data_IF_798904501479
#
_entry.id   IF_798904501479
#
_cell.length_a   1.000
_cell.length_b   1.000
_cell.length_c   1.000
_cell.angle_alpha   90.00
_cell.angle_beta   90.00
_cell.angle_gamma   90.00
#
_symmetry.space_group_name_H-M   'P 1'
#
loop_
_entity.id
_entity.type
_entity.pdbx_description
1 polymer ?
#
# COMPACT_ATOMS: atom_id res chain seq x y z
N UNK A 1 -0.11 31.09 10.80
CA UNK A 1 0.71 31.47 12.24
C UNK A 1 1.57 31.16 12.21
N UNK A 2 2.97 31.61 11.38
CA UNK A 2 3.95 31.19 11.21
C UNK A 2 5.02 32.44 10.95
N UNK A 3 6.02 32.71 11.70
CA UNK A 3 6.98 33.92 11.78
C UNK A 3 7.34 34.60 12.59
N UNK A 4 7.57 34.00 13.47
CA UNK A 4 8.65 34.06 14.79
C UNK A 4 9.72 33.38 14.78
N UNK A 5 10.64 33.71 15.73
CA UNK A 5 12.06 32.67 15.99
C UNK A 5 12.88 31.98 15.00
N UNK A 6 13.19 33.24 14.20
CA UNK A 6 14.87 32.75 13.62
C UNK A 6 15.41 34.22 13.72
N UNK A 7 15.45 34.36 14.91
CA UNK A 7 16.71 35.73 14.95
C UNK A 7 17.39 35.47 16.60
N UNK A 8 17.48 34.17 17.29
CA UNK A 8 18.24 33.87 18.11
C UNK A 8 19.51 32.61 18.02
N UNK A 9 20.00 33.12 16.81
CA UNK A 9 21.35 32.44 16.70
C UNK A 9 22.16 33.29 15.85
N UNK A 10 23.22 34.12 16.65
CA UNK A 10 23.93 35.10 16.36
C UNK A 10 25.30 34.84 16.74
N UNK A 11 26.29 34.36 16.37
CA UNK A 11 27.58 33.94 16.60
C UNK A 11 28.32 32.35 17.54
N UNK A 12 28.78 31.88 16.28
CA UNK A 12 29.27 30.52 16.53
C UNK A 12 29.87 29.75 15.40
N UNK A 13 30.77 29.79 14.94
CA UNK A 13 31.00 28.75 13.91
C UNK A 13 30.81 27.01 13.80
N UNK A 14 29.42 26.53 14.67
CA UNK A 14 29.42 25.21 15.02
C UNK A 14 28.31 25.36 13.78
N UNK A 15 28.45 23.91 12.73
CA UNK A 15 27.65 23.53 11.88
C UNK A 15 26.47 23.29 12.03
N UNK A 16 25.61 24.58 11.31
CA UNK A 16 23.83 24.01 11.86
C UNK A 16 23.75 22.87 11.67
N UNK A 17 23.13 21.71 12.62
CA UNK A 17 22.87 20.75 12.77
C UNK A 17 20.96 20.69 12.19
N UNK A 18 21.01 19.85 11.00
CA UNK A 18 19.85 20.64 10.33
C UNK A 18 18.55 19.31 11.52
N UNK A 19 17.96 20.26 11.39
CA UNK A 19 16.60 19.07 12.38
C UNK A 19 15.59 19.09 11.52
N UNK A 20 14.91 18.21 11.42
CA UNK A 20 13.70 17.84 11.01
C UNK A 20 12.73 18.23 12.21
N UNK A 21 11.25 19.02 12.01
CA UNK A 21 10.36 18.93 12.42
C UNK A 21 8.66 18.41 12.13
N UNK A 22 8.26 17.56 13.86
CA UNK A 22 7.37 16.69 13.53
C UNK A 22 6.72 16.78 14.83
N UNK A 23 5.31 18.36 14.99
CA UNK A 23 4.64 18.27 15.99
C UNK A 23 3.82 17.18 16.45
N UNK A 24 2.92 16.47 17.51
CA UNK A 24 2.01 15.71 17.46
C UNK A 24 0.69 16.04 16.95
N UNK A 25 0.22 16.52 16.67
CA UNK A 25 -0.70 17.32 15.74
C UNK A 25 -0.56 16.90 14.69
N UNK A 26 0.41 17.32 13.89
CA UNK A 26 1.32 16.77 12.33
C UNK A 26 1.14 15.07 12.29
N UNK A 27 1.82 14.52 13.57
CA UNK A 27 1.52 13.10 13.41
C UNK A 27 0.75 12.51 13.41
N UNK A 28 -0.28 13.11 14.51
CA UNK A 28 -1.70 12.31 14.36
C UNK A 28 -2.54 12.71 13.62
N UNK A 29 -2.43 13.80 12.35
CA UNK A 29 -2.85 13.90 11.46
C UNK A 29 -2.71 13.32 10.54
N UNK A 30 -1.19 12.59 10.29
CA UNK A 30 -1.10 11.45 9.39
C UNK A 30 -1.27 10.15 9.31
N UNK A 31 -1.63 9.89 10.68
CA UNK A 31 -2.07 9.31 10.98
C UNK A 31 -3.45 8.23 10.67
N UNK A 32 -4.46 9.66 11.12
CA UNK A 32 -5.68 9.18 10.70
C UNK A 32 -6.49 8.62 9.25
N UNK A 33 -5.59 8.68 8.06
CA UNK A 33 -6.22 8.14 6.77
C UNK A 33 -6.41 7.14 6.98
N UNK A 34 -5.03 6.29 7.60
CA UNK A 34 -5.40 5.16 7.55
C UNK A 34 -6.59 4.25 8.15
N UNK A 35 -7.22 5.18 9.46
CA UNK A 35 -8.54 4.72 10.24
C UNK A 35 -9.48 4.58 9.04
N UNK A 36 -9.43 5.59 7.99
CA UNK A 36 -10.95 5.52 7.09
C UNK A 36 -10.65 4.34 5.63
N UNK A 37 -9.17 4.32 5.25
CA UNK A 37 -8.54 3.34 4.18
C UNK A 37 -9.32 1.84 4.94
N UNK A 38 -9.00 1.28 6.70
CA UNK A 38 -9.29 0.00 6.69
C UNK A 38 -11.22 -0.05 6.96
N UNK A 39 -11.44 1.39 7.24
CA UNK A 39 -13.00 1.42 7.64
C UNK A 39 -14.13 1.30 6.12
N UNK A 40 -13.47 1.84 4.94
CA UNK A 40 -13.89 1.96 3.74
C UNK A 40 -13.80 0.49 3.80
N UNK A 41 -12.96 0.02 3.36
CA UNK A 41 -12.78 -1.16 2.89
C UNK A 41 -14.00 -2.73 3.57
N UNK A 42 -13.96 -2.19 4.68
CA UNK A 42 -14.43 -3.35 5.68
C UNK A 42 -16.37 -2.80 5.88
N UNK A 43 -16.21 -1.63 5.89
CA UNK A 43 -18.20 -1.42 5.90
C UNK A 43 -18.44 -1.32 4.25
N UNK A 44 -17.60 -0.76 3.18
CA UNK A 44 -18.23 -0.64 2.39
C UNK A 44 -17.83 -1.09 1.00
N UNK A 45 -16.71 -1.45 1.39
CA UNK A 45 -16.18 -2.46 -0.32
C UNK A 45 -16.24 -3.64 0.11
N UNK A 46 -15.71 -4.21 0.69
CA UNK A 46 -15.85 -5.96 0.86
C UNK A 46 -17.07 -6.38 0.70
N UNK A 47 -18.16 -6.29 1.47
CA UNK A 47 -19.83 -6.40 1.51
C UNK A 47 -20.63 -6.11 -0.06
N UNK A 48 -19.48 -5.67 -1.15
CA UNK A 48 -20.12 -5.71 -2.23
C UNK A 48 -20.22 -6.94 -3.04
N UNK A 49 -19.42 -7.99 -2.67
CA UNK A 49 -19.11 -9.10 -3.08
C UNK A 49 -20.06 -10.35 -2.35
N UNK A 50 -20.27 -10.34 -1.10
CA UNK A 50 -21.37 -11.20 -0.31
C UNK A 50 -22.08 -11.85 -1.37
N UNK A 51 -22.43 -11.44 -1.92
CA UNK A 51 -23.60 -11.94 -3.01
C UNK A 51 -23.34 -12.56 -4.02
N UNK A 52 -22.03 -12.84 -4.67
CA UNK A 52 -21.66 -13.51 -5.69
C UNK A 52 -22.57 -14.48 -5.92
N UNK A 53 -22.55 -15.55 -5.20
CA UNK A 53 -22.98 -17.18 -5.90
C UNK A 53 -24.63 -16.38 -6.43
N UNK A 54 -25.37 -15.51 -5.63
CA UNK A 54 -26.94 -15.31 -6.56
C UNK A 54 -26.91 -14.81 -7.23
N UNK A 55 -25.86 -13.72 -7.68
CA UNK A 55 -25.44 -13.04 -8.79
C UNK A 55 -25.47 -13.82 -10.55
N UNK A 56 -24.36 -14.58 -10.08
CA UNK A 56 -24.25 -15.73 -10.92
C UNK A 56 -25.15 -16.52 -11.12
N UNK A 57 -25.88 -16.92 -10.09
CA UNK A 57 -27.54 -17.79 -10.24
C UNK A 57 -28.50 -16.68 -11.53
N UNK A 58 -28.32 -15.79 -10.62
CA UNK A 58 -28.88 -14.50 -12.32
C UNK A 58 -28.45 -14.54 -12.92
N UNK A 59 -27.28 -14.39 -13.50
CA UNK A 59 -26.81 -14.23 -14.87
C UNK A 59 -27.03 -15.95 -15.57
N UNK A 60 -26.61 -17.10 -14.90
CA UNK A 60 -27.10 -18.29 -15.64
C UNK A 60 -29.18 -17.88 -16.20
N UNK A 61 -29.84 -18.22 -15.44
CA UNK A 61 -31.45 -17.32 -15.16
C UNK A 61 -31.43 -16.59 -16.71
N UNK A 62 -30.85 -15.55 -16.67
CA UNK A 62 -31.22 -14.24 -17.69
C UNK A 62 -30.59 -15.42 -19.12
N UNK A 63 -29.51 -15.86 -18.82
CA UNK A 63 -28.99 -16.16 -20.09
C UNK A 63 -29.64 -17.45 -20.94
N UNK A 64 -30.18 -17.96 -19.75
CA UNK A 64 -31.16 -19.45 -20.20
C UNK A 64 -32.80 -18.65 -20.73
N UNK A 65 -33.29 -17.84 -19.92
CA UNK A 65 -34.37 -17.08 -20.56
C UNK A 65 -33.88 -16.31 -21.90
N UNK A 66 -33.18 -15.36 -22.34
CA UNK A 66 -32.67 -14.98 -23.37
C UNK A 66 -32.29 -15.90 -24.99
N UNK A 67 -32.00 -17.58 -24.22
CA UNK A 67 -31.60 -18.32 -25.11
C UNK A 67 -33.10 -18.59 -25.46
N UNK A 68 -33.86 -18.88 -24.68
CA UNK A 68 -35.58 -19.31 -24.80
C UNK A 68 -36.31 -18.62 -26.26
N UNK A 69 -36.00 -17.34 -26.66
CA UNK A 69 -36.50 -16.55 -27.51
C UNK A 69 -36.15 -17.09 -28.52
N UNK A 70 -34.48 -18.11 -28.94
CA UNK A 70 -34.56 -18.55 -29.96
C UNK A 70 -35.17 -20.47 -30.09
N UNK A 71 -36.04 -20.66 -28.87
CA UNK A 71 -36.46 -21.92 -28.90
C UNK A 71 -37.18 -22.87 -30.25
N UNK A 72 -37.03 -23.76 -30.84
CA UNK A 72 -38.33 -24.25 -31.69
C UNK A 72 -37.70 -25.79 -30.95
N UNK A 73 -39.16 -26.36 -30.92
CA UNK A 73 -39.22 -27.91 -30.08
C UNK A 73 -38.78 -28.93 -31.61
N UNK A 74 -38.35 -28.89 -32.93
CA UNK A 74 -37.90 -29.26 -33.69
C UNK A 74 -36.51 -29.58 -33.90
N UNK A 75 -36.11 -28.22 -33.67
CA UNK A 75 -34.30 -28.19 -33.94
C UNK A 75 -33.34 -27.26 -32.73
N UNK A 76 -34.57 -27.20 -31.37
CA UNK A 76 -33.77 -27.11 -30.66
C UNK A 76 -32.73 -28.18 -29.77
N UNK A 77 -31.65 -27.92 -29.75
CA UNK A 77 -30.85 -28.60 -28.35
C UNK A 77 -30.69 -28.22 -27.13
N UNK A 78 -31.63 -28.65 -26.20
CA UNK A 78 -32.04 -28.02 -24.76
C UNK A 78 -31.14 -28.23 -23.60
N UNK A 79 -30.33 -29.14 -24.03
CA UNK A 79 -29.30 -29.73 -23.02
C UNK A 79 -27.98 -28.44 -23.39
N UNK A 80 -27.57 -27.82 -25.17
CA UNK A 80 -26.91 -26.93 -25.10
C UNK A 80 -27.61 -25.59 -24.30
N UNK A 81 -28.61 -25.51 -24.31
CA UNK A 81 -28.88 -24.14 -23.68
C UNK A 81 -28.97 -24.19 -22.33
N UNK A 82 -28.92 -25.21 -21.34
CA UNK A 82 -28.82 -25.53 -20.27
C UNK A 82 -26.47 -25.80 -19.92
N UNK A 83 -26.24 -25.91 -20.45
CA UNK A 83 -25.07 -25.75 -20.58
C UNK A 83 -24.22 -24.44 -20.80
N UNK A 84 -25.25 -23.81 -21.64
CA UNK A 84 -24.38 -22.39 -22.04
C UNK A 84 -25.02 -21.73 -21.23
N UNK A 85 -25.95 -21.75 -20.47
CA UNK A 85 -26.49 -20.61 -19.39
C UNK A 85 -25.76 -20.99 -17.78
N UNK A 86 -25.36 -22.59 -17.74
CA UNK A 86 -24.10 -23.06 -16.66
C UNK A 86 -23.22 -21.90 -16.97
N UNK A 87 -22.33 -22.19 -18.05
CA UNK A 87 -20.99 -22.15 -18.53
C UNK A 87 -21.50 -20.34 -18.27
N UNK A 88 -22.50 -19.55 -18.48
CA UNK A 88 -22.75 -18.02 -18.04
C UNK A 88 -22.45 -17.62 -16.71
N UNK A 89 -23.30 -18.28 -15.80
CA UNK A 89 -23.15 -17.91 -14.00
C UNK A 89 -21.26 -18.54 -13.74
N UNK A 90 -20.99 -19.36 -14.05
CA UNK A 90 -19.62 -19.40 -13.72
C UNK A 90 -18.25 -18.45 -14.47
N UNK A 91 -18.46 -17.85 -15.77
CA UNK A 91 -17.83 -16.98 -15.97
C UNK A 91 -18.15 -15.45 -15.16
N UNK A 92 -19.45 -15.68 -14.80
CA UNK A 92 -19.68 -14.64 -14.32
C UNK A 92 -18.97 -14.82 -12.53
N UNK A 93 -19.35 -15.86 -12.03
CA UNK A 93 -18.23 -15.96 -10.57
C UNK A 93 -17.14 -15.59 -10.51
N UNK A 94 -16.53 -16.56 -11.58
CA UNK A 94 -14.48 -16.42 -11.95
C UNK A 94 -14.45 -14.98 -11.84
N UNK A 95 -15.31 -13.96 -12.94
CA UNK A 95 -14.66 -12.82 -13.28
C UNK A 95 -14.93 -11.65 -12.15
N UNK A 96 -15.74 -12.12 -11.19
CA UNK A 96 -16.16 -11.10 -10.19
C UNK A 96 -15.45 -11.36 -9.11
N UNK A 97 -15.19 -12.42 -8.39
CA UNK A 97 -14.20 -12.91 -7.82
C UNK A 97 -12.60 -13.14 -7.90
N UNK A 98 -12.16 -12.65 -9.30
CA UNK A 98 -11.07 -12.43 -9.72
C UNK A 98 -11.16 -10.76 -9.68
N UNK A 99 -12.45 -9.92 -9.46
CA UNK A 99 -12.19 -8.66 -8.76
C UNK A 99 -11.95 -8.25 -7.82
N UNK A 100 -13.07 -8.84 -6.50
CA UNK A 100 -12.77 -9.10 -5.41
C UNK A 100 -11.42 -9.38 -4.95
N UNK A 101 -10.90 -10.26 -5.43
CA UNK A 101 -9.20 -10.81 -4.77
C UNK A 101 -8.47 -9.42 -5.39
N UNK A 102 -8.69 -8.90 -6.40
CA UNK A 102 -7.81 -7.60 -7.19
C UNK A 102 -7.91 -6.55 -6.70
N UNK A 103 -8.88 -6.06 -5.84
CA UNK A 103 -9.32 -5.37 -4.77
C UNK A 103 -8.50 -4.97 -3.59
N UNK A 104 -8.58 -5.97 -3.19
CA UNK A 104 -8.21 -6.79 -2.27
C UNK A 104 -6.77 -6.05 -2.14
N UNK A 105 -5.93 -6.67 -3.22
CA UNK A 105 -4.51 -6.61 -3.73
C UNK A 105 -4.16 -5.06 -3.73
N UNK A 106 -5.11 -4.20 -4.23
CA UNK A 106 -5.31 -3.13 -4.46
C UNK A 106 -4.91 -1.98 -3.73
N UNK A 107 -5.84 -2.51 -2.34
CA UNK A 107 -5.64 -1.78 -0.98
C UNK A 107 -4.37 -2.41 -0.62
N UNK A 108 -3.64 -3.02 -0.40
CA UNK A 108 -2.49 -3.13 0.49
C UNK A 108 -1.27 -2.28 -0.32
N UNK A 109 -1.54 -2.18 -1.74
CA UNK A 109 -0.63 -1.38 -2.80
C UNK A 109 -1.16 0.01 -2.54
N UNK A 110 -2.15 0.32 -2.83
CA UNK A 110 -2.29 1.92 -2.11
C UNK A 110 -2.21 2.19 -1.18
N UNK A 111 -2.19 1.54 0.11
CA UNK A 111 -1.70 1.86 1.17
C UNK A 111 -0.34 2.44 1.50
N UNK A 112 0.58 1.09 0.48
CA UNK A 112 1.54 1.92 0.75
C UNK A 112 2.41 3.04 -0.08
N UNK A 113 1.57 2.85 -1.32
CA UNK A 113 1.94 4.09 -2.00
C UNK A 113 1.53 5.75 -1.62
N UNK A 114 0.48 5.09 -0.78
CA UNK A 114 -0.23 6.83 -0.34
C UNK A 114 0.79 7.26 1.20
N UNK A 115 1.17 6.03 2.07
CA UNK A 115 2.22 6.22 2.67
C UNK A 115 3.53 7.07 2.43
N UNK A 116 4.45 6.40 1.30
CA UNK A 116 5.63 6.90 0.75
C UNK A 116 5.32 8.16 0.06
N UNK A 117 4.38 8.44 -0.03
CA UNK A 117 3.76 9.99 -0.59
C UNK A 117 3.66 10.64 0.24
N UNK A 118 3.39 10.40 1.38
CA UNK A 118 3.08 11.15 2.97
C UNK A 118 4.52 11.50 3.36
N UNK A 119 5.30 10.37 3.76
CA UNK A 119 6.40 10.68 3.72
C UNK A 119 7.48 11.37 2.98
N UNK A 120 7.52 11.35 1.68
CA UNK A 120 8.02 11.76 0.80
C UNK A 120 7.65 13.60 1.00
N UNK A 121 6.19 13.72 0.98
CA UNK A 121 5.70 14.91 0.93
C UNK A 121 6.11 15.97 1.97
N UNK A 122 6.97 14.89 3.08
CA UNK A 122 6.93 15.70 4.72
C UNK A 122 8.25 15.56 4.53
N UNK A 123 9.46 14.83 4.29
CA UNK A 123 10.57 15.06 3.75
C UNK A 123 10.71 16.29 3.12
N UNK A 124 10.06 16.85 1.87
CA UNK A 124 10.25 17.84 1.29
C UNK A 124 9.72 19.61 1.78
N UNK A 125 9.22 19.29 2.57
CA UNK A 125 7.99 20.08 3.22
C UNK A 125 9.20 20.97 4.40
N UNK A 126 9.58 19.76 5.75
CA UNK A 126 10.49 19.92 6.45
C UNK A 126 12.13 20.13 6.11
N UNK A 127 12.44 19.19 5.29
CA UNK A 127 13.34 19.63 5.11
C UNK A 127 13.95 20.56 3.49
N UNK A 128 12.83 21.17 3.36
CA UNK A 128 12.83 21.74 1.87
C UNK A 128 14.09 23.05 1.77
N UNK A 129 13.92 23.85 3.09
CA UNK A 129 15.38 24.84 3.55
C UNK A 129 16.39 24.26 3.36
N UNK A 130 16.20 22.98 3.93
CA UNK A 130 17.93 22.39 3.81
C UNK A 130 18.38 21.47 2.57
N UNK A 131 17.37 21.58 1.72
CA UNK A 131 17.78 20.72 0.63
C UNK A 131 18.36 21.82 -0.62
N UNK A 132 18.18 22.72 0.02
CA UNK A 132 18.46 24.05 -1.04
C UNK A 132 20.35 24.23 -0.42
N UNK A 133 20.84 23.94 0.49
CA UNK A 133 21.80 23.98 0.25
C UNK A 133 23.26 22.38 -0.07
N UNK A 134 22.45 21.74 -0.69
CA UNK A 134 23.15 20.19 -1.08
C UNK A 134 23.43 20.26 -2.79
N UNK A 135 22.59 20.92 -3.31
CA UNK A 135 22.89 21.24 -4.77
C UNK A 135 23.74 21.22 -5.36
N UNK A 136 25.08 20.91 -6.07
CA UNK A 136 26.25 21.76 -6.22
C UNK A 136 25.93 23.02 -7.06
N UNK A 137 25.06 23.45 -7.32
CA UNK A 137 24.33 24.57 -7.94
C UNK A 137 24.04 25.45 -7.35
N UNK A 138 23.47 25.61 -5.77
CA UNK A 138 22.48 25.96 -5.37
C UNK A 138 21.55 26.00 -5.77
N UNK A 139 20.59 25.26 -6.27
CA UNK A 139 19.41 25.03 -6.71
C UNK A 139 18.23 24.38 -6.08
N UNK A 140 17.36 24.97 -6.27
CA UNK A 140 15.98 24.07 -5.05
C UNK A 140 16.23 22.51 -6.16
N UNK A 141 15.90 21.50 -5.22
CA UNK A 141 15.75 20.23 -5.92
C UNK A 141 14.01 20.49 -6.30
N UNK A 142 13.55 20.64 -7.44
CA UNK A 142 12.38 20.47 -7.92
C UNK A 142 11.68 18.86 -7.14
N UNK A 143 10.33 19.22 -6.60
CA UNK A 143 9.15 18.44 -5.93
C UNK A 143 9.58 16.87 -6.62
N UNK A 144 9.13 17.15 -8.15
CA UNK A 144 9.12 15.78 -9.08
C UNK A 144 11.11 15.18 -9.05
N UNK A 145 11.89 15.64 -8.97
CA UNK A 145 13.14 14.85 -8.68
C UNK A 145 13.52 14.58 -7.38
N UNK A 146 12.61 14.84 -6.47
CA UNK A 146 13.10 14.71 -4.55
C UNK A 146 12.42 12.83 -4.16
N UNK A 147 13.03 12.11 -3.64
CA UNK A 147 12.61 11.11 -2.77
C UNK A 147 12.10 10.03 -3.89
N UNK A 148 12.14 9.97 -4.93
CA UNK A 148 12.45 9.08 -6.23
C UNK A 148 11.46 7.76 -5.88
N UNK A 149 12.45 7.17 -4.76
CA UNK A 149 12.16 5.29 -4.08
C UNK A 149 12.46 5.53 -2.57
N UNK A 150 12.30 4.65 -1.91
CA UNK A 150 12.12 4.29 -0.74
C UNK A 150 14.03 4.34 0.10
N UNK A 151 15.16 4.14 -0.82
CA UNK A 151 16.19 4.23 -0.83
C UNK A 151 16.59 5.48 -0.88
N UNK A 152 16.00 6.30 -1.37
CA UNK A 152 16.39 8.05 -1.34
C UNK A 152 15.85 8.72 -0.16
N UNK A 153 14.77 7.89 0.29
CA UNK A 153 13.80 8.69 1.31
C UNK A 153 15.07 7.88 2.90
N UNK A 154 15.30 6.95 2.62
CA UNK A 154 16.01 5.96 3.83
C UNK A 154 17.37 7.49 3.93
N UNK A 155 17.79 7.33 3.28
CA UNK A 155 19.61 8.29 2.83
C UNK A 155 19.25 9.75 2.95
N UNK A 156 17.94 10.13 2.67
CA UNK A 156 17.32 11.28 3.12
C UNK A 156 17.36 11.63 4.70
N UNK A 157 16.53 10.62 5.50
CA UNK A 157 16.29 10.61 6.53
C UNK A 157 17.83 10.35 7.59
N UNK A 158 18.45 10.01 6.86
CA UNK A 158 19.82 9.31 7.34
C UNK A 158 20.62 10.97 7.55
N UNK A 159 20.65 11.44 6.72
CA UNK A 159 21.20 13.18 6.18
C UNK A 159 20.74 13.89 7.75
N UNK A 160 19.28 13.61 8.28
CA UNK A 160 18.72 14.23 9.15
C UNK A 160 19.41 13.51 10.70
N UNK A 161 20.01 12.51 10.80
CA UNK A 161 20.73 11.35 11.74
C UNK A 161 19.50 10.46 12.09
N UNK A 162 18.38 10.49 11.44
CA UNK A 162 17.19 9.55 11.88
C UNK A 162 17.63 8.09 10.76
N UNK A 163 17.83 6.60 11.43
CA UNK A 163 17.92 6.04 10.57
C UNK A 163 16.28 5.65 10.94
N UNK A 164 15.76 5.54 9.64
CA UNK A 164 14.23 4.92 10.03
C UNK A 164 14.06 3.11 9.87
N UNK A 165 15.11 2.32 9.25
CA UNK A 165 15.68 1.38 8.80
C UNK A 165 15.50 0.32 10.71
N UNK A 166 15.55 1.22 11.54
CA UNK A 166 15.63 0.64 13.21
C UNK A 166 14.62 1.10 13.54
N UNK A 167 13.44 1.26 12.98
CA UNK A 167 11.86 1.40 13.72
C UNK A 167 11.54 0.27 14.15
N UNK A 168 10.67 0.07 14.89
CA UNK A 168 9.94 -1.40 15.31
C UNK A 168 9.30 -1.44 14.02
N UNK A 169 8.52 -0.76 13.92
CA UNK A 169 7.28 -0.50 12.24
C UNK A 169 8.09 -0.97 11.25
N UNK A 170 9.07 -0.82 11.11
CA UNK A 170 9.93 -0.72 9.54
C UNK A 170 9.89 -1.90 9.10
N UNK A 171 10.16 -3.31 9.79
CA UNK A 171 9.79 -4.58 9.09
C UNK A 171 8.52 -4.92 8.41
N UNK A 172 7.60 -4.43 8.96
CA UNK A 172 6.01 -4.48 8.39
C UNK A 172 6.04 -3.63 7.31
N UNK A 173 6.55 -2.45 7.14
CA UNK A 173 6.06 -1.40 6.31
C UNK A 173 7.01 -1.79 5.00
N UNK A 174 8.68 -2.43 5.12
CA UNK A 174 9.42 -3.09 4.55
C UNK A 174 8.87 -4.08 3.61
N UNK A 175 7.93 -5.17 4.36
CA UNK A 175 6.88 -6.09 3.77
C UNK A 175 5.92 -5.78 3.09
N UNK A 176 5.22 -5.06 3.31
CA UNK A 176 4.33 -4.01 2.91
C UNK A 176 5.02 -3.19 1.02
N UNK A 177 6.19 -3.25 1.41
CA UNK A 177 6.52 -2.57 -0.16
C UNK A 177 6.95 -3.61 -0.34
N UNK A 178 7.26 -4.46 -0.35
CA UNK A 178 7.61 -5.79 -1.11
C UNK A 178 6.28 -6.54 -1.83
N UNK A 179 4.98 -6.15 -1.24
CA UNK A 179 3.69 -6.86 -1.09
C UNK A 179 3.35 -5.84 -2.48
N UNK A 180 3.61 -4.72 -2.34
CA UNK A 180 3.12 -3.60 -3.26
C UNK A 180 3.74 -3.74 -4.54
N UNK A 181 4.77 -3.71 -4.19
CA UNK A 181 5.67 -4.22 -5.41
C UNK A 181 5.67 -5.49 -6.24
N UNK A 182 5.53 -6.73 -6.10
CA UNK A 182 4.38 -8.03 -6.38
C UNK A 182 3.53 -7.59 -7.38
N UNK A 183 2.43 -7.14 -6.62
CA UNK A 183 1.09 -6.42 -7.00
C UNK A 183 1.17 -5.90 -8.02
N UNK A 184 2.30 -5.04 -8.47
CA UNK A 184 2.20 -4.07 -9.19
C UNK A 184 3.10 -4.80 -10.57
N UNK A 185 4.01 -5.71 -10.58
CA UNK A 185 5.23 -5.75 -11.29
C UNK A 185 5.20 -7.13 -11.42
N UNK A 186 4.28 -8.35 -10.83
CA UNK A 186 4.83 -9.50 -11.04
C UNK A 186 5.95 -9.85 -10.36
N UNK A 187 6.57 -11.39 -10.89
CA UNK A 187 7.76 -11.66 -10.75
C UNK A 187 8.87 -10.73 -10.53
N UNK A 188 10.02 -11.13 -10.03
CA UNK A 188 11.48 -10.68 -10.07
C UNK A 188 11.71 -10.23 -8.74
N UNK A 189 12.70 -9.40 -8.02
CA UNK A 189 13.76 -8.92 -6.73
C UNK A 189 12.50 -8.68 -5.96
N UNK A 190 11.54 -7.90 -6.33
CA UNK A 190 10.43 -8.05 -4.75
C UNK A 190 9.76 -9.21 -4.71
N UNK A 191 9.39 -10.01 -5.72
CA UNK A 191 8.49 -11.44 -5.62
C UNK A 191 9.98 -12.39 -4.64
N UNK A 192 11.29 -12.61 -4.90
CA UNK A 192 12.26 -13.05 -4.28
C UNK A 192 11.99 -12.90 -2.90
N UNK A 193 11.94 -11.80 -2.90
CA UNK A 193 12.51 -11.16 -1.21
C UNK A 193 11.16 -11.58 -0.24
N UNK A 194 10.03 -11.45 -1.04
CA UNK A 194 8.87 -11.69 -0.23
C UNK A 194 8.68 -12.62 0.15
N UNK A 195 8.86 -13.84 -1.16
CA UNK A 195 8.03 -15.08 -0.77
C UNK A 195 9.57 -15.63 0.54
N UNK A 196 10.84 -15.35 0.87
CA UNK A 196 11.72 -15.50 1.42
C UNK A 196 11.30 -14.90 2.67
N UNK A 197 10.13 -13.83 2.99
CA UNK A 197 9.58 -13.52 3.97
C UNK A 197 8.50 -14.22 4.55
N UNK A 198 7.74 -14.36 3.41
CA UNK A 198 6.39 -14.57 3.67
C UNK A 198 6.30 -16.09 2.91
N UNK A 199 6.57 -16.60 2.67
CA UNK A 199 6.54 -17.86 1.81
C UNK A 199 4.90 -18.34 2.13
N UNK A 200 4.30 -18.31 3.42
CA UNK A 200 2.32 -17.98 3.72
C UNK A 200 2.05 -17.16 2.24
N UNK A 201 2.31 -16.75 1.96
CA UNK A 201 1.39 -15.74 0.69
C UNK A 201 1.74 -15.75 -0.54
N UNK A 202 2.48 -17.15 -0.89
CA UNK A 202 1.98 -17.97 -1.93
C UNK A 202 1.99 -19.07 -2.30
N UNK A 203 1.55 -20.09 -0.45
CA UNK A 203 1.61 -21.15 -0.91
C UNK A 203 -0.26 -21.61 -0.67
N UNK A 204 -0.99 -22.02 -1.94
CA UNK A 204 -2.10 -22.21 -1.91
C UNK A 204 -2.25 -23.43 -1.26
N UNK A 205 -3.12 -23.73 -0.32
CA UNK A 205 -3.43 -25.07 0.60
C UNK A 205 -4.28 -25.80 -0.26
N UNK A 206 -5.13 -25.08 -0.92
CA UNK A 206 -6.07 -26.03 -1.73
C UNK A 206 -5.94 -26.65 -3.52
N UNK A 207 -4.74 -25.65 -4.12
CA UNK A 207 -3.99 -26.62 -4.59
C UNK A 207 -2.31 -26.99 -4.70
N UNK A 208 -1.84 -26.78 -3.08
CA UNK A 208 -1.22 -27.55 -2.57
C UNK A 208 0.46 -27.24 -3.11
N UNK A 209 0.31 -25.92 -3.29
CA UNK A 209 1.51 -25.41 -3.96
C UNK A 209 1.75 -23.88 -4.51
N UNK A 210 2.68 -23.43 -4.98
CA UNK A 210 2.87 -22.22 -5.56
C UNK A 210 2.23 -22.08 -6.68
N UNK A 211 1.03 -21.55 -6.88
CA UNK A 211 0.71 -20.91 -8.28
C UNK A 211 1.26 -19.63 -9.07
N UNK A 212 1.85 -18.83 -7.81
CA UNK A 212 2.39 -17.64 -8.67
C UNK A 212 3.69 -17.92 -9.51
N UNK A 213 4.57 -19.03 -8.98
CA UNK A 213 5.31 -19.55 -10.10
C UNK A 213 5.28 -19.87 -11.17
N UNK A 214 3.97 -20.45 -11.56
CA UNK A 214 3.33 -20.68 -12.47
C UNK A 214 3.44 -19.88 -13.35
N UNK A 215 2.28 -18.79 -12.93
CA UNK A 215 1.77 -17.51 -13.76
C UNK A 215 2.73 -16.66 -13.63
N UNK A 216 3.39 -15.70 -12.76
CA UNK A 216 3.97 -14.75 -12.56
C UNK A 216 4.28 -13.68 -12.45
N UNK A 217 2.47 -13.85 -12.44
CA UNK A 217 1.49 -12.22 -12.27
C UNK A 217 0.76 -12.45 -10.76
N UNK A 218 0.17 -11.20 -10.46
CA UNK A 218 -0.51 -10.83 -9.64
C UNK A 218 -2.26 -10.41 -9.40
N UNK A 219 -2.48 -9.95 -10.40
CA UNK A 219 -3.87 -9.60 -10.94
C UNK A 219 -4.40 -10.26 -12.01
N UNK A 220 -3.88 -11.21 -12.93
CA UNK A 220 -4.67 -11.76 -13.71
C UNK A 220 -5.45 -13.32 -13.10
N UNK A 221 -4.17 -13.92 -12.25
CA UNK A 221 -4.90 -14.87 -11.47
C UNK A 221 -4.94 -14.57 -9.80
N UNK A 222 -5.09 -15.44 -9.52
CA UNK A 222 -5.33 -15.43 -8.15
C UNK A 222 -3.76 -16.19 -7.89
N UNK A 223 -2.69 -15.98 -7.40
CA UNK A 223 -1.56 -16.21 -7.34
C UNK A 223 -1.26 -15.80 -5.79
N UNK A 224 -1.46 -14.79 -4.88
CA UNK A 224 -1.43 -14.59 -3.82
C UNK A 224 -2.37 -14.91 -2.39
N UNK A 225 -1.99 -15.50 -1.37
CA UNK A 225 -2.59 -15.72 -0.70
C UNK A 225 -2.75 -14.59 0.74
N UNK A 226 -3.13 -13.24 0.48
CA UNK A 226 -2.57 -13.05 1.70
C UNK A 226 -4.37 -12.70 2.23
N UNK A 227 -4.12 -12.44 3.43
CA UNK A 227 -5.56 -12.28 4.22
C UNK A 227 -5.72 -11.23 4.62
N UNK A 228 -7.03 -10.70 4.81
CA UNK A 228 -7.45 -9.04 5.33
C UNK A 228 -7.05 -8.37 6.44
N UNK A 229 -6.84 -10.02 7.25
CA UNK A 229 -6.10 -9.26 8.86
C UNK A 229 -4.65 -8.33 8.66
N UNK A 230 -4.03 -8.93 7.35
CA UNK A 230 -2.79 -8.19 7.07
C UNK A 230 -2.96 -6.83 6.54
N UNK A 231 -4.31 -6.34 6.57
CA UNK A 231 -4.48 -5.03 6.29
C UNK A 231 -4.16 -3.98 7.70
N UNK A 232 -4.86 -5.15 8.75
CA UNK A 232 -5.19 -3.81 10.24
C UNK A 232 -3.23 -3.76 10.21
N UNK A 233 -2.71 -5.54 10.06
CA UNK A 233 -1.31 -5.07 10.78
C UNK A 233 -0.51 -4.10 10.08
N UNK A 234 -0.76 -3.85 8.90
CA UNK A 234 0.37 -2.90 8.02
C UNK A 234 -0.64 -1.52 8.11
N UNK A 235 -1.99 -1.52 8.45
CA UNK A 235 -2.60 -0.06 8.89
C UNK A 235 -1.66 0.59 10.67
N UNK A 236 -1.46 -0.52 11.27
CA UNK A 236 -0.44 0.00 12.78
C UNK A 236 0.23 -0.15 12.25
N UNK A 237 1.40 -0.27 11.45
CA UNK A 237 2.75 -0.33 11.31
C UNK A 237 2.90 1.11 10.57
N UNK A 238 2.05 1.29 9.48
CA UNK A 238 2.36 2.87 9.09
C UNK A 238 1.85 4.21 10.31
N UNK A 239 1.04 3.68 10.98
CA UNK A 239 0.86 4.65 12.04
C UNK A 239 1.93 4.85 13.12
N UNK A 240 2.20 3.65 13.12
CA UNK A 240 3.57 3.50 14.58
C UNK A 240 4.69 4.41 13.57
N UNK A 241 5.04 4.29 12.60
CA UNK A 241 5.92 5.25 11.71
C UNK A 241 6.02 6.54 12.00
N UNK A 242 4.58 7.32 12.16
CA UNK A 242 4.81 8.66 12.50
C UNK A 242 5.05 8.92 14.21
N UNK A 243 4.13 7.58 14.69
CA UNK A 243 4.12 7.98 16.90
C UNK A 243 6.07 7.92 16.26
N UNK A 244 6.33 6.54 16.27
CA UNK A 244 7.94 6.92 16.44
C UNK A 244 8.68 7.86 15.82
N UNK A 245 8.21 8.26 14.48
CA UNK A 245 9.44 9.58 14.09
C UNK A 245 9.09 10.58 15.03
N UNK A 246 7.75 10.86 15.25
CA UNK A 246 7.32 11.89 16.10
C UNK A 246 9.01 11.84 17.62
N UNK A 247 8.73 10.25 18.11
CA UNK A 247 9.45 10.21 19.47
C UNK A 247 11.13 10.47 19.06
N UNK A 248 11.21 10.13 18.27
CA UNK A 248 12.84 10.18 18.19
C UNK A 248 13.49 11.76 17.65
N UNK A 249 12.60 12.34 16.95
CA UNK A 249 12.40 14.05 16.91
C UNK A 249 12.68 14.40 17.86
N UNK A 250 11.33 14.59 18.91
CA UNK A 250 11.31 15.34 20.16
C UNK A 250 12.61 14.79 21.26
N UNK A 251 12.29 13.62 21.43
CA UNK A 251 13.80 12.99 22.19
C UNK A 251 14.97 13.87 21.80
N UNK A 252 15.51 13.90 20.70
CA UNK A 252 16.85 14.62 20.14
C UNK A 252 16.41 15.70 20.53
N UNK A 253 15.47 16.60 20.40
CA UNK A 253 15.46 18.13 20.64
C UNK A 253 15.77 18.48 22.10
N UNK A 254 14.92 17.31 22.87
CA UNK A 254 15.22 17.73 24.74
C UNK A 254 16.29 17.18 25.26
N UNK A 255 16.89 16.86 24.71
CA UNK A 255 18.69 16.16 24.97
C UNK A 255 19.54 17.49 24.77
N UNK A 256 19.15 18.19 24.04
CA UNK A 256 19.99 19.36 23.45
C UNK A 256 20.13 20.74 24.53
N UNK A 257 18.58 20.53 24.97
CA UNK A 257 18.09 21.59 26.20
C UNK A 257 18.79 21.15 27.50
N UNK A 258 19.37 19.87 28.07
CA UNK A 258 19.31 19.39 29.15
C UNK A 258 21.28 19.94 29.62
N UNK A 259 21.55 20.33 28.30
CA UNK A 259 22.80 20.20 28.32
C UNK A 259 23.51 21.23 28.53
N UNK A 260 22.52 23.05 28.69
CA UNK A 260 22.79 24.01 29.19
C UNK A 260 22.73 24.35 30.45
#
# INVERSE_FOLDING_TARGET
MLNIYLEYFGGGGGSLQRELWLDKRLSEKQCKPYDYYIDVYFEKVNGVFDNIERESDEAANRHFEELGEYYSPEDTDIDFFVDSAFNKGLEHFEMVSLVQYNIKLMWFSTMYQFWEQQVRGYLYREGGYSLLANSEDGKEVAFKNFGLNIEVIKKKFLDFGYNITEMNCWNDINELRLLANVIKHGDGGAATQLMNKRPDFFYDEFLGGNTFDLYGTALNEKTLVVEEKQLILYKEALQSFWNELYEQINFKTHEKFDLF
#
